data_IF_399519758271
#
_entry.id   IF_399519758271
#
_cell.length_a   1.000
_cell.length_b   1.000
_cell.length_c   1.000
_cell.angle_alpha   90.00
_cell.angle_beta   90.00
_cell.angle_gamma   90.00
#
_symmetry.space_group_name_H-M   'P 1'
#
loop_
_entity.id
_entity.type
_entity.pdbx_description
1 polymer ?
#
# COMPACT_ATOMS: atom_id res chain seq x y z
N UNK A 1 9.05 19.88 -16.87
CA UNK A 1 9.07 19.04 -15.43
C UNK A 1 9.30 17.66 -15.53
N UNK A 2 10.64 16.94 -14.79
CA UNK A 2 10.27 15.95 -15.36
C UNK A 2 8.89 15.24 -14.76
N UNK A 3 8.66 14.28 -15.67
CA UNK A 3 7.19 13.16 -15.55
C UNK A 3 7.62 12.22 -14.09
N UNK A 4 8.71 11.64 -13.60
CA UNK A 4 9.30 11.02 -12.78
C UNK A 4 9.63 11.21 -11.00
N UNK A 5 9.60 12.46 -10.68
CA UNK A 5 9.92 13.16 -9.90
C UNK A 5 8.93 12.94 -8.83
N UNK A 6 9.60 12.09 -7.57
CA UNK A 6 9.00 11.27 -6.37
C UNK A 6 8.57 10.38 -6.34
N UNK A 7 9.03 8.87 -7.43
CA UNK A 7 8.53 8.12 -7.82
C UNK A 7 9.70 7.37 -7.34
N UNK A 8 9.67 6.08 -6.58
CA UNK A 8 10.74 5.29 -6.54
C UNK A 8 11.06 3.98 -7.80
N UNK A 9 12.35 3.91 -8.11
CA UNK A 9 12.89 2.81 -8.90
C UNK A 9 12.51 1.31 -8.22
N UNK A 10 12.22 0.66 -9.74
CA UNK A 10 11.80 -0.68 -9.50
C UNK A 10 10.60 -1.13 -8.59
N UNK A 11 9.65 -0.07 -8.83
CA UNK A 11 7.98 -0.03 -8.61
C UNK A 11 7.51 -1.13 -9.42
N UNK A 12 6.50 -1.96 -9.30
CA UNK A 12 5.79 -3.38 -9.42
C UNK A 12 4.98 -3.13 -10.99
N UNK A 13 4.84 -4.10 -11.72
CA UNK A 13 4.03 -3.77 -13.10
C UNK A 13 2.27 -2.64 -12.78
N UNK A 14 1.56 -3.09 -12.04
CA UNK A 14 0.20 -2.34 -11.71
C UNK A 14 0.78 -1.01 -10.62
N UNK A 15 1.31 -1.28 -9.86
CA UNK A 15 1.95 -0.25 -9.08
C UNK A 15 2.32 0.83 -10.09
N UNK A 16 2.88 0.69 -11.22
CA UNK A 16 3.32 1.50 -12.57
C UNK A 16 2.28 2.54 -13.06
N UNK A 17 1.53 1.65 -13.59
CA UNK A 17 -0.06 2.16 -13.79
C UNK A 17 -0.93 3.07 -12.88
N UNK A 18 -0.78 2.54 -11.49
CA UNK A 18 -1.35 3.29 -10.40
C UNK A 18 -0.83 4.82 -10.36
N UNK A 19 0.70 4.64 -10.19
CA UNK A 19 1.27 5.63 -9.59
C UNK A 19 1.55 6.71 -10.87
N UNK A 20 1.24 6.00 -11.96
CA UNK A 20 1.24 7.22 -13.34
C UNK A 20 0.02 7.76 -12.86
N UNK A 21 -1.01 7.65 -12.95
CA UNK A 21 -2.85 8.39 -12.35
C UNK A 21 -2.55 9.02 -11.10
N UNK A 22 -1.90 8.42 -9.91
CA UNK A 22 -1.57 9.07 -8.72
C UNK A 22 -0.81 10.59 -9.21
N UNK A 23 0.61 10.50 -9.70
CA UNK A 23 1.48 11.74 -10.37
C UNK A 23 0.45 13.02 -10.54
N UNK A 24 -0.27 12.51 -11.78
CA UNK A 24 -0.96 13.43 -12.53
C UNK A 24 -1.44 14.47 -11.03
N UNK A 25 -2.43 13.85 -10.46
CA UNK A 25 -2.67 14.65 -9.49
C UNK A 25 -1.83 15.20 -8.62
N UNK A 26 -1.13 15.43 -8.13
CA UNK A 26 -0.19 15.61 -6.99
C UNK A 26 0.21 17.03 -7.22
N UNK A 27 0.40 17.62 -8.21
CA UNK A 27 0.19 19.05 -8.25
C UNK A 27 -0.87 20.05 -7.86
N UNK A 28 -2.36 19.12 -7.98
CA UNK A 28 -2.90 20.01 -7.75
C UNK A 28 -3.25 19.47 -6.11
N UNK A 29 -2.99 18.37 -5.41
CA UNK A 29 -2.81 18.42 -4.15
C UNK A 29 -1.68 19.65 -3.23
N UNK A 30 -0.67 19.80 -3.92
CA UNK A 30 0.52 20.64 -3.50
C UNK A 30 -0.69 22.47 -3.82
N UNK A 31 -1.35 22.42 -4.53
CA UNK A 31 -1.67 23.51 -4.76
C UNK A 31 -2.97 23.55 -3.60
N UNK A 32 -3.78 22.79 -3.49
CA UNK A 32 -4.79 23.00 -2.53
C UNK A 32 -3.81 23.11 -0.88
N UNK A 33 -2.32 22.84 -1.12
CA UNK A 33 -2.10 23.05 0.51
C UNK A 33 -1.97 22.03 1.57
N UNK A 34 -1.85 20.76 0.45
CA UNK A 34 -2.08 19.52 1.63
C UNK A 34 -0.22 18.78 1.78
N UNK A 35 0.12 18.46 3.04
CA UNK A 35 0.27 18.06 3.64
C UNK A 35 0.84 16.51 3.39
N UNK A 36 1.56 15.59 3.30
CA UNK A 36 2.31 14.74 3.16
C UNK A 36 0.89 14.25 4.56
N UNK A 37 1.46 14.39 5.63
CA UNK A 37 0.28 13.60 6.65
C UNK A 37 -1.03 13.87 6.64
N UNK A 38 -0.99 14.81 6.07
CA UNK A 38 -2.86 15.48 5.82
C UNK A 38 -3.16 14.28 4.39
N UNK A 39 -2.75 13.50 3.61
CA UNK A 39 -3.52 13.02 2.42
C UNK A 39 -3.32 11.61 3.46
N UNK A 40 -1.39 11.09 4.68
CA UNK A 40 -1.84 10.04 5.31
C UNK A 40 -3.34 10.14 6.42
N UNK A 41 -3.21 11.24 6.80
CA UNK A 41 -5.07 11.48 7.53
C UNK A 41 -6.12 10.64 6.90
N UNK A 42 -5.93 11.16 5.35
CA UNK A 42 -7.67 10.83 4.57
C UNK A 42 -7.08 9.01 4.45
N UNK A 43 -6.26 8.64 3.79
CA UNK A 43 -6.07 7.45 3.73
C UNK A 43 -6.34 6.65 5.18
N UNK A 44 -5.87 6.91 6.14
CA UNK A 44 -6.85 6.53 7.54
C UNK A 44 -8.01 6.37 7.53
N UNK A 45 -8.52 7.70 7.21
CA UNK A 45 -9.81 7.62 7.23
C UNK A 45 -10.71 6.76 6.46
N UNK A 46 -10.19 6.61 5.36
CA UNK A 46 -10.74 5.52 4.26
C UNK A 46 -10.29 3.91 4.96
N UNK A 47 -9.52 3.82 5.17
CA UNK A 47 -9.05 2.75 6.16
C UNK A 47 -10.02 2.00 6.93
N UNK A 48 -10.79 3.04 7.76
CA UNK A 48 -11.22 3.04 8.85
C UNK A 48 -12.41 2.59 8.35
N UNK A 49 -13.14 3.50 7.50
CA UNK A 49 -14.43 2.93 6.81
C UNK A 49 -14.28 1.66 6.07
N UNK A 50 -13.33 1.30 5.35
CA UNK A 50 -13.06 -0.25 4.45
C UNK A 50 -13.44 -0.97 5.44
N UNK A 51 -12.66 -0.96 6.52
CA UNK A 51 -12.86 -1.76 7.81
C UNK A 51 -13.79 -2.13 8.05
N UNK A 52 -14.78 -0.34 8.53
CA UNK A 52 -16.12 -0.73 9.07
C UNK A 52 -17.53 -1.67 8.23
N UNK A 53 -17.20 -1.09 6.71
CA UNK A 53 -18.08 -1.47 5.40
C UNK A 53 -17.76 -2.86 5.39
N UNK A 54 -16.48 -3.58 5.59
CA UNK A 54 -15.64 -4.81 5.48
C UNK A 54 -16.77 -5.81 6.61
N UNK A 55 -16.81 -5.30 7.66
CA UNK A 55 -17.15 -5.75 9.05
C UNK A 55 -19.07 -6.23 8.68
N UNK A 56 -19.46 -4.67 8.34
CA UNK A 56 -21.24 -5.16 8.10
C UNK A 56 -21.57 -5.12 6.51
N UNK A 57 -20.61 -6.20 5.93
CA UNK A 57 -20.80 -6.69 4.73
C UNK A 57 -20.78 -6.30 3.62
N UNK A 58 -20.94 -4.68 3.70
CA UNK A 58 -21.41 -3.99 2.62
C UNK A 58 -19.92 -4.12 1.58
N UNK A 59 -19.93 -5.07 0.48
CA UNK A 59 -19.16 -5.06 -0.05
C UNK A 59 -18.55 -3.64 -1.22
N UNK A 60 -19.72 -3.74 -1.79
CA UNK A 60 -19.40 -2.12 -2.54
C UNK A 60 -18.74 -0.58 -2.12
N UNK A 61 -19.21 -0.10 -0.91
CA UNK A 61 -18.49 0.54 -0.04
C UNK A 61 -17.07 -0.04 0.36
N UNK A 62 -17.37 -0.99 0.98
CA UNK A 62 -15.52 -1.36 1.47
C UNK A 62 -14.32 -1.45 0.42
N UNK A 63 -15.12 -1.75 -0.85
CA UNK A 63 -14.14 -1.72 -1.92
C UNK A 63 -13.90 -0.18 -2.43
N UNK A 64 -15.02 0.52 -2.53
CA UNK A 64 -14.44 2.23 -3.02
C UNK A 64 -13.23 2.42 -2.02
N UNK A 65 -13.70 2.13 -0.59
CA UNK A 65 -12.85 2.83 0.43
C UNK A 65 -11.64 2.51 0.14
N UNK A 66 -11.08 1.29 0.26
CA UNK A 66 -10.10 -0.05 -0.25
C UNK A 66 -9.13 1.15 -1.28
N UNK A 67 -9.82 0.99 -2.65
CA UNK A 67 -9.26 2.27 -3.45
C UNK A 67 -8.80 3.67 -2.88
N UNK A 68 -9.53 4.35 -2.36
CA UNK A 68 -9.63 5.27 -2.06
C UNK A 68 -8.58 5.32 -1.29
N UNK A 69 -8.41 4.60 0.23
CA UNK A 69 -7.35 4.51 0.95
C UNK A 69 -5.60 4.02 -0.08
N UNK A 70 -5.89 3.23 -0.81
CA UNK A 70 -4.65 2.94 -1.90
C UNK A 70 -4.09 4.37 -2.29
N UNK A 71 -5.14 5.22 -3.06
CA UNK A 71 -4.61 6.41 -3.84
C UNK A 71 -3.71 7.50 -2.75
N UNK A 72 -4.37 7.51 -1.39
CA UNK A 72 -3.55 8.42 -0.35
C UNK A 72 -2.66 7.71 -0.09
N UNK A 73 -2.00 6.52 0.06
CA UNK A 73 -1.01 5.74 0.49
C UNK A 73 -0.03 5.99 -0.91
N UNK A 74 -0.23 5.91 -2.22
CA UNK A 74 0.64 6.42 -3.09
C UNK A 74 1.09 7.73 -3.11
N UNK A 75 -0.15 8.45 -2.68
CA UNK A 75 -0.20 10.32 -3.17
C UNK A 75 0.87 11.03 -2.13
N UNK A 76 0.59 10.27 -0.56
CA UNK A 76 1.69 10.85 0.48
C UNK A 76 3.21 11.23 0.27
N UNK A 77 3.61 10.18 0.29
CA UNK A 77 4.97 9.73 -0.28
C UNK A 77 5.27 10.27 -1.65
N UNK A 78 4.59 10.15 -2.71
CA UNK A 78 5.20 11.03 -4.10
C UNK A 78 5.33 12.48 -3.54
N UNK A 79 4.03 12.76 -3.09
CA UNK A 79 3.87 14.66 -2.02
C UNK A 79 4.95 14.77 -1.64
N UNK A 80 5.66 13.84 -0.57
CA UNK A 80 6.62 13.92 0.24
C UNK A 80 7.78 14.38 -0.68
N UNK A 81 8.02 13.05 -0.90
CA UNK A 81 9.70 12.96 -1.69
C UNK A 81 9.88 14.22 -3.06
N UNK A 82 8.19 14.55 -3.25
CA UNK A 82 8.49 15.34 -4.82
C UNK A 82 8.71 17.06 -4.29
N UNK A 83 8.54 17.58 -3.40
CA UNK A 83 8.48 18.28 -2.63
C UNK A 83 9.42 18.61 -1.22
N UNK A 84 9.92 17.53 -1.28
CA UNK A 84 11.02 17.69 -0.19
C UNK A 84 10.50 17.96 0.83
N UNK A 85 9.61 17.26 1.58
CA UNK A 85 8.56 17.28 2.69
C UNK A 85 8.52 16.07 3.32
N UNK A 86 9.55 15.10 3.00
CA UNK A 86 9.96 14.10 3.91
C UNK A 86 10.42 14.21 5.30
N UNK A 87 9.73 13.81 6.10
CA UNK A 87 10.00 13.65 7.73
C UNK A 87 10.16 11.93 8.28
N UNK A 88 10.54 12.18 9.50
CA UNK A 88 11.18 10.65 10.58
C UNK A 88 9.32 10.30 10.80
N UNK A 89 8.62 11.33 11.58
CA UNK A 89 7.34 11.38 11.70
C UNK A 89 6.44 10.74 10.98
N UNK A 90 6.55 11.38 9.33
CA UNK A 90 5.60 11.20 8.53
C UNK A 90 5.54 9.70 8.08
N UNK A 91 6.95 9.13 7.47
CA UNK A 91 7.32 8.09 7.46
C UNK A 91 6.89 6.92 8.81
N UNK A 92 7.03 6.68 9.93
CA UNK A 92 6.23 5.94 11.04
C UNK A 92 5.06 6.21 10.73
N UNK A 93 4.34 7.41 10.35
CA UNK A 93 3.17 7.58 10.91
C UNK A 93 2.15 6.99 9.66
N UNK A 94 2.56 6.77 8.40
CA UNK A 94 2.15 5.82 7.51
C UNK A 94 2.57 4.73 7.48
N UNK A 95 3.22 4.51 7.62
CA UNK A 95 3.94 2.89 7.81
C UNK A 95 2.58 2.22 9.55
N UNK A 96 2.50 3.13 10.63
CA UNK A 96 1.57 2.90 11.52
C UNK A 96 0.33 2.21 10.97
N UNK A 97 -0.30 3.43 9.84
CA UNK A 97 -1.57 3.69 9.87
C UNK A 97 -1.66 2.19 8.24
N UNK A 98 -0.41 1.60 7.75
CA UNK A 98 -0.62 0.78 6.92
C UNK A 98 -0.71 -0.72 8.05
N UNK A 99 -0.04 -0.80 8.93
CA UNK A 99 -0.17 -2.17 9.51
C UNK A 99 -1.10 -1.76 10.42
N UNK A 100 -2.16 -0.97 10.87
CA UNK A 100 -3.24 -0.72 11.78
C UNK A 100 -4.27 -1.57 10.60
N UNK A 101 -4.19 -1.04 9.48
CA UNK A 101 -5.10 -1.07 8.23
C UNK A 101 -4.92 -3.00 8.02
N UNK A 102 -3.85 -3.54 7.55
CA UNK A 102 -4.02 -4.65 7.35
C UNK A 102 -4.63 -5.58 8.35
N UNK A 103 -3.62 -5.76 9.53
CA UNK A 103 -3.85 -5.71 11.13
C UNK A 103 -5.86 -6.10 11.02
N UNK A 104 -6.38 -5.10 11.20
CA UNK A 104 -7.73 -5.00 11.26
C UNK A 104 -8.50 -5.71 9.92
N UNK A 105 -8.19 -5.33 9.14
CA UNK A 105 -8.92 -6.20 7.97
C UNK A 105 -8.74 -7.83 8.24
N UNK A 106 -7.92 -8.25 7.91
CA UNK A 106 -7.18 -9.46 8.36
C UNK A 106 -8.09 -10.10 9.51
N UNK A 107 -8.25 -9.44 10.36
CA UNK A 107 -8.71 -9.37 11.68
C UNK A 107 -10.23 -9.84 11.69
N UNK A 108 -10.78 -9.07 11.02
CA UNK A 108 -12.20 -9.24 10.56
C UNK A 108 -12.68 -10.52 9.15
N UNK A 109 -11.75 -10.20 8.89
CA UNK A 109 -11.79 -11.89 7.62
C UNK A 109 -11.45 -13.22 8.54
N UNK A 110 -10.73 -13.01 9.06
CA UNK A 110 -10.46 -14.26 9.86
C UNK A 110 -11.30 -14.43 10.98
N UNK A 111 -12.02 -13.86 11.45
CA UNK A 111 -13.03 -13.62 12.58
C UNK A 111 -14.55 -14.02 11.80
N UNK A 112 -14.46 -13.20 10.77
CA UNK A 112 -15.78 -13.27 10.42
C UNK A 112 -16.41 -14.46 10.20
N UNK A 113 -17.73 -14.53 10.02
CA UNK A 113 -18.39 -15.79 9.42
C UNK A 113 -18.44 -15.78 7.83
N UNK A 114 -18.12 -16.90 7.42
CA UNK A 114 -18.09 -17.30 5.78
C UNK A 114 -19.20 -18.39 5.43
N UNK A 115 -19.69 -18.21 4.01
CA UNK A 115 -19.97 -18.98 3.58
C UNK A 115 -19.88 -20.44 3.59
N UNK A 116 -18.44 -20.63 2.96
CA UNK A 116 -17.15 -21.92 3.18
C UNK A 116 -15.79 -21.70 3.83
N UNK A 117 -15.75 -22.44 4.64
CA UNK A 117 -14.83 -22.65 5.35
C UNK A 117 -13.73 -22.98 4.77
N UNK A 118 -13.65 -23.68 3.37
CA UNK A 118 -12.77 -24.13 2.53
C UNK A 118 -11.99 -22.67 1.49
N UNK A 119 -13.58 -21.49 1.43
CA UNK A 119 -12.91 -20.72 0.75
C UNK A 119 -12.58 -19.59 1.68
N UNK A 120 -12.64 -19.45 3.33
CA UNK A 120 -11.68 -18.64 3.83
C UNK A 120 -10.38 -19.17 4.46
N UNK A 121 -10.36 -20.37 4.29
CA UNK A 121 -9.03 -21.05 4.94
C UNK A 121 -8.18 -20.69 3.43
N UNK A 122 -8.78 -20.52 1.88
CA UNK A 122 -8.01 -20.48 0.71
C UNK A 122 -8.02 -18.81 0.95
N UNK A 123 -8.60 -18.08 0.64
CA UNK A 123 -8.60 -16.86 0.88
C UNK A 123 -7.62 -16.15 2.14
N UNK A 124 -7.71 -17.04 3.34
CA UNK A 124 -6.98 -16.00 4.33
C UNK A 124 -5.44 -16.47 4.04
N UNK A 125 -5.24 -17.49 2.99
CA UNK A 125 -3.91 -18.37 3.45
C UNK A 125 -3.15 -17.30 1.79
N UNK A 126 -3.89 -17.22 1.37
CA UNK A 126 -3.31 -16.65 -0.22
C UNK A 126 -3.37 -14.97 0.30
N UNK A 127 -3.86 -14.23 0.93
CA UNK A 127 -3.55 -13.02 1.20
C UNK A 127 -2.52 -12.91 2.18
N UNK A 128 -2.13 -13.98 3.32
CA UNK A 128 -1.14 -13.99 4.18
C UNK A 128 0.22 -14.05 3.16
N UNK A 129 0.65 -15.22 2.27
CA UNK A 129 1.40 -15.50 1.25
C UNK A 129 1.53 -14.31 0.62
N UNK A 130 0.86 -13.55 -0.19
CA UNK A 130 0.76 -12.22 -1.05
C UNK A 130 1.25 -11.35 -0.18
N UNK A 131 1.09 -11.44 0.89
CA UNK A 131 1.16 -9.70 2.10
C UNK A 131 3.03 -10.07 2.38
N UNK A 132 3.64 -11.29 2.47
CA UNK A 132 5.05 -11.86 2.37
C UNK A 132 5.55 -11.74 1.60
N UNK A 133 5.07 -12.16 0.15
CA UNK A 133 6.01 -11.66 -0.90
C UNK A 133 5.95 -10.18 -1.56
N UNK A 134 5.09 -9.52 -1.12
CA UNK A 134 5.34 -7.69 -1.06
C UNK A 134 6.10 -7.51 -0.18
N UNK A 135 5.90 -7.65 1.04
CA UNK A 135 7.19 -7.23 1.94
C UNK A 135 8.50 -7.58 1.56
N UNK A 136 8.62 -8.99 0.84
CA UNK A 136 10.54 -8.53 0.11
C UNK A 136 10.13 -7.93 -0.91
N UNK A 137 9.14 -7.75 -2.12
CA UNK A 137 9.22 -6.67 -2.92
C UNK A 137 9.41 -5.17 -2.39
N UNK A 138 8.60 -5.08 -1.46
CA UNK A 138 9.13 -3.63 -1.06
C UNK A 138 10.74 -3.35 -0.24
N UNK A 139 11.30 -4.45 0.19
CA UNK A 139 12.43 -4.72 0.53
C UNK A 139 13.50 -4.05 -0.63
N UNK A 140 13.29 -4.87 -2.18
CA UNK A 140 13.88 -4.98 -2.93
C UNK A 140 13.72 -3.32 -3.69
N UNK A 141 12.37 -2.63 -3.52
CA UNK A 141 12.36 -1.23 -3.77
C UNK A 141 13.44 -0.55 -3.24
N UNK A 142 13.68 -0.47 -1.74
CA UNK A 142 14.58 0.03 -0.79
C UNK A 142 15.11 -0.12 -1.18
N UNK A 143 16.24 -1.05 -1.46
CA UNK A 143 17.21 -1.39 -1.63
C UNK A 143 17.88 -0.82 -3.02
N UNK A 144 17.06 -0.68 -3.95
CA UNK A 144 16.98 -0.01 -5.29
C UNK A 144 17.34 1.29 -5.27
N UNK A 145 16.06 1.96 -4.13
CA UNK A 145 16.08 3.57 -3.90
C UNK A 145 17.33 3.97 -3.76
N UNK A 146 18.18 3.28 -2.27
CA UNK A 146 19.25 3.83 -1.61
C UNK A 146 20.62 3.53 -2.50
N UNK A 147 20.26 2.39 -3.05
CA UNK A 147 21.72 2.02 -4.02
C UNK A 147 22.15 3.48 -5.30
N UNK A 148 20.91 4.36 -5.55
CA UNK A 148 21.16 5.30 -6.56
C UNK A 148 21.35 6.90 -5.40
N UNK A 149 20.51 6.80 -4.52
CA UNK A 149 21.15 7.96 -3.67
C UNK A 149 21.97 8.50 -2.66
N UNK A 150 23.14 7.24 -2.45
CA UNK A 150 24.11 7.22 -1.80
C UNK A 150 24.32 8.08 -0.42
N UNK A 151 23.01 8.26 0.57
CA UNK A 151 22.78 8.66 1.67
C UNK A 151 22.26 7.76 2.19
N UNK A 152 22.46 6.74 3.06
CA UNK A 152 22.08 6.13 4.28
C UNK A 152 21.03 6.93 5.51
N UNK A 153 20.00 7.43 5.18
CA UNK A 153 19.24 8.04 5.79
C UNK A 153 17.95 6.34 6.57
N UNK A 154 18.52 5.90 7.70
CA UNK A 154 17.27 4.57 8.17
C UNK A 154 16.15 5.27 8.23
N UNK A 155 14.99 4.31 7.73
CA UNK A 155 13.22 4.33 7.29
C UNK A 155 13.36 3.57 8.27
N UNK A 156 11.94 3.38 9.04
CA UNK A 156 11.41 2.18 9.31
C UNK A 156 11.33 1.22 9.06
N UNK A 157 11.71 1.35 7.61
CA UNK A 157 11.70 -0.64 6.73
C UNK A 157 12.92 -0.59 6.27
N UNK A 158 13.65 0.40 6.59
CA UNK A 158 14.86 -0.05 6.23
C UNK A 158 15.56 -1.51 6.58
N UNK A 159 15.26 -2.39 7.52
CA UNK A 159 15.52 -3.58 7.95
C UNK A 159 15.24 -4.54 6.33
N UNK A 160 14.14 -4.47 5.98
CA UNK A 160 13.19 -5.38 4.53
C UNK A 160 14.22 -5.04 3.75
N UNK A 161 15.08 -3.77 3.31
CA UNK A 161 16.41 -4.11 2.48
C UNK A 161 16.83 -5.58 2.23
N UNK A 162 16.99 -6.12 3.29
CA UNK A 162 18.21 -7.45 3.66
C UNK A 162 17.38 -8.81 2.51
N UNK A 163 15.68 -8.83 2.97
CA UNK A 163 15.33 -9.58 2.76
C UNK A 163 15.10 -9.42 0.93
N UNK A 164 15.85 -8.71 0.39
CA UNK A 164 15.43 -9.06 -1.21
C UNK A 164 16.73 -9.77 -1.94
N UNK A 165 16.23 -10.80 -2.55
CA UNK A 165 16.89 -12.09 -3.48
C UNK A 165 17.00 -11.36 -4.77
N UNK A 166 17.87 -10.55 -5.10
CA UNK A 166 18.56 -9.92 -6.34
C UNK A 166 18.03 -10.33 -7.64
N UNK A 167 18.08 -12.13 -7.49
CA UNK A 167 17.81 -12.72 -8.67
C UNK A 167 16.28 -13.05 -9.43
N UNK A 168 15.69 -12.32 -8.04
CA UNK A 168 14.14 -12.80 -8.05
C UNK A 168 13.28 -11.27 -8.19
N UNK A 169 14.19 -10.85 -8.02
CA UNK A 169 13.57 -9.01 -8.39
C UNK A 169 12.42 -8.57 -9.68
N UNK A 170 13.01 -9.38 -10.96
CA UNK A 170 12.05 -9.16 -12.23
C UNK A 170 10.79 -9.87 -11.83
N UNK A 171 10.60 -10.75 -11.17
CA UNK A 171 9.47 -11.48 -10.85
C UNK A 171 8.52 -11.46 -10.13
N UNK A 172 9.49 -10.54 -8.52
CA UNK A 172 8.69 -10.13 -7.60
C UNK A 172 7.65 -8.57 -7.91
N UNK A 173 8.32 -8.00 -9.08
CA UNK A 173 7.09 -7.22 -9.23
C UNK A 173 6.11 -7.17 -9.96
N UNK A 174 5.70 -8.58 -9.86
CA UNK A 174 4.50 -9.09 -10.13
C UNK A 174 3.54 -8.88 -8.99
N UNK A 175 4.48 -9.37 -8.15
CA UNK A 175 3.20 -9.34 -6.44
C UNK A 175 3.93 -7.91 -5.93
N UNK A 176 3.21 -6.49 -6.05
CA UNK A 176 3.16 -5.03 -5.98
C UNK A 176 1.90 -4.86 -5.11
N UNK A 177 2.37 -3.85 -4.28
CA UNK A 177 1.17 -3.71 -3.64
C UNK A 177 -0.34 -3.55 -4.23
N UNK A 178 -0.32 -2.88 -5.63
CA UNK A 178 -1.79 -2.57 -6.21
C UNK A 178 -2.40 -3.86 -6.12
N UNK A 179 -1.18 -5.01 -6.71
CA UNK A 179 -1.99 -6.70 -7.10
C UNK A 179 -2.77 -6.84 -5.04
N UNK A 180 -1.75 -6.80 -4.31
CA UNK A 180 -2.68 -7.19 -3.22
C UNK A 180 -3.72 -6.46 -2.76
N UNK A 181 -4.21 -5.45 -2.95
CA UNK A 181 -5.34 -4.19 -3.17
C UNK A 181 -6.57 -5.23 -4.21
N UNK A 182 -6.01 -5.52 -5.13
CA UNK A 182 -7.00 -6.40 -6.31
C UNK A 182 -7.54 -7.46 -5.11
N UNK A 183 -6.17 -8.75 -4.61
CA UNK A 183 -6.91 -9.64 -4.10
C UNK A 183 -7.58 -9.33 -2.64
N UNK A 184 -6.85 -8.37 -1.88
CA UNK A 184 -8.36 -7.91 -1.02
C UNK A 184 -9.58 -7.67 -1.66
N UNK A 185 -9.81 -6.38 -2.22
CA UNK A 185 -10.94 -6.21 -3.45
C UNK A 185 -12.15 -7.86 -3.66
N UNK A 186 -11.41 -8.43 -3.99
CA UNK A 186 -11.97 -10.12 -4.15
C UNK A 186 -12.33 -10.93 -2.67
N UNK A 187 -11.56 -10.45 -1.77
CA UNK A 187 -11.36 -11.20 -0.75
C UNK A 187 -13.06 -10.75 0.33
N UNK A 188 -13.00 -9.02 0.33
CA UNK A 188 -14.23 -8.48 0.56
C UNK A 188 -15.29 -9.08 -0.20
N UNK A 189 -15.51 -8.90 -1.43
CA UNK A 189 -16.22 -8.85 -1.93
C UNK A 189 -17.03 -10.75 -1.75
N UNK A 190 -16.40 -11.90 -1.94
CA UNK A 190 -16.05 -13.41 -1.72
C UNK A 190 -16.64 -13.51 0.08
N UNK A 191 -16.23 -12.43 0.84
CA UNK A 191 -16.37 -12.17 2.60
C UNK A 191 -17.98 -11.96 2.76
N UNK A 192 -18.62 -11.42 1.41
CA UNK A 192 -19.85 -10.29 1.66
C UNK A 192 -21.26 -11.48 1.15
N UNK A 193 -21.00 -12.27 0.80
CA UNK A 193 -21.79 -13.37 -0.66
C UNK A 193 -21.68 -14.14 0.44
#
# INVERSE_FOLDING_TARGET
>A
MSHNQGVKPGIGYIDRVVTRGVVATIPTWRWLGASPNGLTTLGFVASVLCVIFTHIRWAAPAIVFLFIRMYFDFADGILARRYDMTTRFGDLYDHATDIAFHTALFMVLVIGKWKSTGLKIGMVTTLAILTLLVMVQIGCIEAAFYRNQKVEKETSISLLRHACPQSAAPILNAFDMSALYLVIAAAIFAFSV
#
